data_IF_596434354183
#
_entry.id   IF_596434354183
#
_cell.length_a   1.000
_cell.length_b   1.000
_cell.length_c   1.000
_cell.angle_alpha   90.00
_cell.angle_beta   90.00
_cell.angle_gamma   90.00
#
_symmetry.space_group_name_H-M   'P 1'
#
loop_
_entity.id
_entity.type
_entity.pdbx_description
1 polymer ?
#
# COMPACT_ATOMS: atom_id res chain seq x y z
N UNK A 1 2.40 1.81 0.55
CA UNK A 1 3.92 2.06 -0.18
C UNK A 1 5.04 3.04 0.22
N UNK A 2 5.85 2.36 0.39
CA UNK A 2 7.27 2.93 0.55
C UNK A 2 7.67 4.53 0.03
N UNK A 3 7.55 4.82 -1.09
CA UNK A 3 7.58 5.91 -2.14
C UNK A 3 7.02 7.06 -1.22
N UNK A 4 5.69 6.82 -1.89
CA UNK A 4 4.47 8.03 -1.72
C UNK A 4 3.93 7.85 -0.83
N UNK A 5 3.58 7.09 0.21
CA UNK A 5 3.36 6.99 1.59
C UNK A 5 1.54 6.61 1.49
N UNK A 6 1.32 6.04 -0.07
CA UNK A 6 0.08 5.79 -0.36
C UNK A 6 -0.08 4.67 0.39
N UNK A 7 -1.29 4.48 1.65
CA UNK A 7 -1.94 3.69 2.16
C UNK A 7 -2.90 2.63 1.65
N UNK A 8 -2.84 1.41 2.35
CA UNK A 8 -4.72 0.84 1.93
C UNK A 8 -4.74 -0.05 3.82
N UNK A 9 -5.97 -0.27 4.23
CA UNK A 9 -5.70 -1.06 5.35
C UNK A 9 -7.12 -1.87 5.46
N UNK A 10 -7.41 -2.93 6.03
CA UNK A 10 -8.41 -3.58 5.93
C UNK A 10 -8.54 -4.33 7.54
N UNK A 11 -9.63 -4.46 7.80
CA UNK A 11 -10.12 -4.94 9.21
C UNK A 11 -9.91 -6.76 9.66
N UNK A 12 -9.65 -7.32 10.36
CA UNK A 12 -9.87 -8.58 10.33
C UNK A 12 -10.04 -8.93 12.25
N UNK A 13 -10.87 -9.76 11.89
CA UNK A 13 -10.67 -10.53 13.51
C UNK A 13 -9.72 -11.48 13.57
N UNK A 14 -9.24 -11.89 12.78
CA UNK A 14 -8.00 -12.66 12.70
C UNK A 14 -6.31 -12.57 12.33
N UNK A 15 -5.32 -12.78 12.81
CA UNK A 15 -3.98 -12.64 12.20
C UNK A 15 -3.21 -13.75 11.27
N UNK A 16 -4.08 -14.00 9.95
CA UNK A 16 -3.83 -15.57 9.73
C UNK A 16 -3.06 -14.84 8.11
N UNK A 17 -2.15 -15.41 7.73
CA UNK A 17 -1.86 -14.96 6.37
C UNK A 17 -2.33 -14.84 5.21
N UNK A 18 -3.56 -15.74 4.76
CA UNK A 18 -4.62 -15.55 3.70
C UNK A 18 -5.14 -13.85 4.01
N UNK A 19 -5.32 -13.30 4.99
CA UNK A 19 -5.38 -12.09 5.42
C UNK A 19 -4.57 -11.00 4.71
N UNK A 20 -3.20 -11.50 5.10
CA UNK A 20 -2.27 -10.76 4.02
C UNK A 20 -2.21 -10.76 2.83
N UNK A 21 -2.26 -12.03 2.24
CA UNK A 21 -2.77 -12.18 1.04
C UNK A 21 -3.94 -11.49 0.11
N UNK A 22 -5.13 -11.28 0.92
CA UNK A 22 -6.56 -10.46 0.86
C UNK A 22 -5.89 -9.49 0.37
N UNK A 23 -5.34 -8.57 1.05
CA UNK A 23 -5.02 -6.93 1.26
C UNK A 23 -4.33 -6.80 -0.31
N UNK A 24 -2.95 -7.81 -0.33
CA UNK A 24 -2.29 -8.03 -1.51
C UNK A 24 -2.82 -7.81 -2.77
N UNK A 25 -3.43 -8.89 -2.97
CA UNK A 25 -4.34 -9.60 -4.45
C UNK A 25 -5.45 -8.50 -4.57
N UNK A 26 -6.51 -8.25 -3.34
CA UNK A 26 -7.58 -7.29 -3.67
C UNK A 26 -7.99 -5.83 -3.44
N UNK A 27 -6.85 -5.32 -2.82
CA UNK A 27 -7.24 -4.27 -2.57
C UNK A 27 -5.84 -3.21 -3.22
N UNK A 28 -4.34 -3.57 -2.66
CA UNK A 28 -3.20 -3.02 -3.58
C UNK A 28 -2.81 -3.28 -4.99
N UNK A 29 -2.78 -4.59 -5.33
CA UNK A 29 -2.43 -5.33 -6.84
C UNK A 29 -3.35 -4.25 -7.64
N UNK A 30 -4.86 -4.90 -7.63
CA UNK A 30 -5.68 -4.37 -8.58
C UNK A 30 -5.42 -2.71 -8.84
N UNK A 31 -5.32 -1.85 -8.11
CA UNK A 31 -4.83 -0.43 -7.76
C UNK A 31 -3.58 0.02 -8.57
N UNK A 32 -2.43 -0.77 -8.28
CA UNK A 32 -1.29 -0.91 -9.54
C UNK A 32 -1.06 -1.04 -10.71
N UNK A 33 -2.07 -2.08 -10.61
CA UNK A 33 -2.42 -2.44 -12.27
C UNK A 33 -3.46 -1.36 -13.23
N UNK A 34 -4.44 -0.89 -12.29
CA UNK A 34 -4.94 0.66 -12.72
C UNK A 34 -4.05 1.55 -13.39
N UNK A 35 -3.08 1.51 -12.73
CA UNK A 35 -2.35 2.58 -13.30
C UNK A 35 -1.08 2.54 -13.49
N UNK A 36 -1.41 1.08 -14.55
CA UNK A 36 -0.20 0.59 -15.50
C UNK A 36 1.06 0.50 -14.28
N UNK A 37 1.00 -0.43 -13.39
CA UNK A 37 2.36 0.05 -12.65
C UNK A 37 2.42 -1.69 -12.44
N UNK A 38 3.25 -2.17 -11.68
CA UNK A 38 3.99 -3.17 -11.06
C UNK A 38 4.45 -3.54 -9.69
N UNK A 39 3.76 -4.40 -8.96
CA UNK A 39 4.60 -4.68 -7.54
C UNK A 39 5.89 -5.01 -7.66
N UNK A 40 6.80 -5.13 -7.67
CA UNK A 40 8.01 -5.50 -7.66
C UNK A 40 8.83 -6.57 -6.28
N UNK A 41 8.54 -5.56 -5.34
CA UNK A 41 8.94 -5.83 -4.18
C UNK A 41 8.03 -5.52 -2.86
N UNK A 42 7.80 -6.15 -2.24
CA UNK A 42 6.82 -6.63 -0.51
C UNK A 42 8.14 -6.51 0.30
N UNK A 43 8.31 -5.13 1.20
CA UNK A 43 8.87 -5.27 2.92
C UNK A 43 8.00 -5.45 3.58
N UNK A 44 7.66 -6.49 4.34
CA UNK A 44 7.01 -7.04 6.04
C UNK A 44 7.94 -6.56 6.66
N UNK A 45 7.49 -7.18 8.39
CA UNK A 45 8.04 -7.62 9.30
C UNK A 45 8.40 -8.90 9.46
N UNK A 46 9.16 -9.71 10.02
CA UNK A 46 8.66 -11.38 10.55
C UNK A 46 7.77 -11.42 11.66
N UNK A 47 6.52 -10.85 11.12
CA UNK A 47 5.32 -11.52 11.62
C UNK A 47 4.99 -13.06 10.97
N UNK A 48 3.71 -13.87 11.58
CA UNK A 48 3.61 -14.63 11.30
C UNK A 48 2.89 -15.33 10.12
N UNK A 49 2.02 -14.10 10.52
CA UNK A 49 1.13 -13.66 9.10
C UNK A 49 2.26 -13.05 7.77
N UNK A 50 3.40 -13.07 7.41
CA UNK A 50 4.21 -12.53 6.52
C UNK A 50 5.33 -13.93 6.43
N UNK A 51 5.54 -14.42 7.16
CA UNK A 51 6.99 -14.84 6.91
C UNK A 51 6.92 -16.59 7.61
N UNK A 52 7.11 -17.77 6.91
CA UNK A 52 7.08 -19.10 7.11
C UNK A 52 7.77 -19.60 6.45
N UNK A 53 8.11 -20.85 5.40
CA UNK A 53 8.37 -21.91 4.95
C UNK A 53 8.17 -21.33 3.57
N UNK A 54 8.85 -21.25 3.03
CA UNK A 54 8.58 -21.20 1.47
C UNK A 54 7.60 -21.48 0.34
N UNK A 55 8.08 -22.62 1.08
CA UNK A 55 7.21 -24.51 -0.07
C UNK A 55 6.17 -24.49 0.49
N UNK A 56 5.27 -24.33 1.83
CA UNK A 56 4.10 -23.90 2.74
C UNK A 56 3.11 -22.83 2.89
N UNK A 57 4.33 -21.77 3.06
CA UNK A 57 3.06 -20.53 3.87
C UNK A 57 2.57 -19.77 2.75
N UNK A 58 1.32 -19.40 2.57
CA UNK A 58 0.59 -18.82 1.71
C UNK A 58 0.68 -17.64 1.16
N UNK A 59 1.29 -16.62 2.05
CA UNK A 59 1.63 -15.47 1.79
C UNK A 59 2.59 -15.55 0.28
N UNK A 60 4.13 -16.64 1.04
CA UNK A 60 5.51 -17.10 0.82
C UNK A 60 5.26 -17.29 -1.28
N UNK A 61 3.63 -18.27 -1.02
CA UNK A 61 3.90 -18.74 -2.03
C UNK A 61 2.92 -18.01 -3.45
N UNK A 62 2.10 -17.24 -2.48
CA UNK A 62 1.16 -16.13 -3.57
C UNK A 62 2.59 -15.29 -4.20
N UNK A 63 3.18 -14.48 -3.13
CA UNK A 63 4.42 -13.79 -3.82
C UNK A 63 5.04 -14.33 -4.71
N UNK A 64 5.41 -15.71 -4.67
CA UNK A 64 6.56 -16.62 -5.60
C UNK A 64 5.51 -16.68 -6.86
N UNK A 65 4.08 -16.86 -7.39
CA UNK A 65 3.31 -16.90 -8.25
C UNK A 65 2.86 -15.53 -8.44
N UNK A 66 3.32 -14.27 -7.73
CA UNK A 66 2.71 -12.85 -8.53
C UNK A 66 4.42 -12.41 -8.90
N UNK A 67 5.49 -13.38 -9.03
CA UNK A 67 7.03 -12.55 -9.14
C UNK A 67 6.80 -11.78 -8.03
N UNK A 68 6.48 -11.75 -7.24
CA UNK A 68 7.37 -10.65 -6.21
C UNK A 68 8.03 -10.73 -5.47
N UNK A 69 9.38 -9.91 -5.16
CA UNK A 69 10.20 -10.26 -4.18
C UNK A 69 9.60 -10.12 -2.71
N UNK A 70 10.07 -11.19 -1.90
CA UNK A 70 9.75 -10.85 -0.13
C UNK A 70 11.07 -10.24 0.20
N UNK A 71 10.99 -9.26 0.98
CA UNK A 71 11.93 -8.82 1.99
C UNK A 71 11.15 -8.49 3.16
N UNK A 72 11.86 -9.08 4.03
CA UNK A 72 12.01 -8.96 5.51
C UNK A 72 12.74 -7.81 6.56
N UNK A 73 12.24 -6.78 7.31
CA UNK A 73 13.33 -6.28 8.22
C UNK A 73 14.28 -6.74 8.81
N UNK A 74 15.26 -6.69 8.98
CA UNK A 74 16.54 -6.72 10.24
C UNK A 74 16.16 -6.75 11.26
N UNK A 75 15.96 -7.92 12.17
CA UNK A 75 15.74 -8.33 13.61
C UNK A 75 16.75 -7.04 14.32
N UNK A 76 15.55 -6.50 15.26
CA UNK A 76 16.85 -5.28 16.24
C UNK A 76 17.12 -4.16 15.26
N UNK A 77 16.25 -4.20 13.86
CA UNK A 77 16.57 -2.51 13.37
C UNK A 77 15.11 -1.98 13.00
N UNK A 78 14.13 -1.14 14.01
CA UNK A 78 12.88 -0.57 14.39
C UNK A 78 12.43 -0.17 13.40
N UNK A 79 13.32 1.14 12.53
CA UNK A 79 13.32 2.22 11.83
C UNK A 79 13.11 1.74 10.33
N UNK A 80 13.51 0.48 9.95
CA UNK A 80 13.09 -0.22 8.72
C UNK A 80 11.84 -0.10 8.25
N UNK A 81 10.64 -0.64 9.38
CA UNK A 81 9.20 -0.35 9.58
C UNK A 81 8.48 1.17 9.96
N UNK A 82 9.15 2.24 10.39
CA UNK A 82 9.10 3.40 10.60
C UNK A 82 7.86 4.25 10.00
N UNK A 83 7.87 3.58 8.89
CA UNK A 83 6.40 4.19 8.27
C UNK A 83 4.88 3.55 8.07
N UNK A 84 5.01 2.53 8.40
CA UNK A 84 4.13 1.62 8.74
C UNK A 84 3.85 1.74 10.28
N UNK A 85 4.19 1.74 10.99
CA UNK A 85 4.39 1.90 12.57
C UNK A 85 3.82 3.55 12.69
N UNK A 86 4.24 4.45 11.97
CA UNK A 86 3.79 6.08 11.79
C UNK A 86 2.15 6.08 11.62
N UNK A 87 1.87 5.02 10.57
CA UNK A 87 0.58 4.95 9.41
C UNK A 87 -0.51 4.34 10.71
N UNK A 88 -0.11 3.41 11.81
CA UNK A 88 -0.66 3.24 12.62
C UNK A 88 -0.74 3.61 14.14
N UNK A 89 0.21 4.40 14.34
CA UNK A 89 -0.21 5.76 15.03
C UNK A 89 -1.60 6.50 14.53
N UNK A 90 -1.07 6.85 13.44
CA UNK A 90 -1.67 8.26 12.77
C UNK A 90 -3.69 7.43 12.79
N UNK A 91 -3.54 6.26 12.46
CA UNK A 91 -5.00 5.41 12.57
C UNK A 91 -5.52 5.42 13.76
N UNK A 92 -4.41 5.08 14.89
CA UNK A 92 -5.14 4.74 16.30
C UNK A 92 -5.61 5.87 16.90
N UNK A 93 -4.58 7.08 16.93
CA UNK A 93 -4.43 8.81 17.39
C UNK A 93 -5.75 9.24 16.60
N UNK A 94 -5.99 9.63 15.48
CA UNK A 94 -6.77 10.57 14.70
C UNK A 94 -7.84 9.81 14.49
N UNK A 95 -8.09 8.21 13.57
CA UNK A 95 -9.20 7.90 13.29
C UNK A 95 -10.18 6.93 14.77
N UNK A 96 -9.29 5.72 15.44
CA UNK A 96 -10.10 4.57 15.89
C UNK A 96 -10.41 5.42 17.55
N UNK A 97 -9.39 6.04 18.03
CA UNK A 97 -9.49 6.80 19.45
C UNK A 97 -10.86 7.92 19.26
N UNK A 98 -10.81 8.45 18.00
CA UNK A 98 -11.73 10.02 18.03
C UNK A 98 -13.25 9.12 18.10
N UNK A 99 -12.85 7.77 16.93
CA UNK A 99 -14.62 6.81 16.33
C UNK A 99 -15.45 6.60 17.35
N UNK A 100 -14.47 5.62 18.29
CA UNK A 100 -14.51 5.22 19.46
C UNK A 100 -15.13 5.68 20.29
N UNK A 101 -15.27 6.89 20.76
CA UNK A 101 -15.73 7.97 21.61
C UNK A 101 -17.11 8.24 21.51
N UNK A 102 -17.29 8.68 19.91
CA UNK A 102 -19.17 8.76 19.69
C UNK A 102 -19.55 8.10 18.42
N UNK A 103 -19.04 6.97 18.25
CA UNK A 103 -19.72 5.56 17.46
C UNK A 103 -19.99 4.47 18.07
N UNK A 104 -21.00 3.56 18.10
CA UNK A 104 -20.79 2.40 18.72
C UNK A 104 -21.11 1.69 17.45
N UNK A 105 -19.75 0.76 17.24
CA UNK A 105 -19.83 0.16 15.86
C UNK A 105 -21.02 -1.41 16.18
N UNK A 106 -21.65 -1.63 15.46
CA UNK A 106 -22.36 -3.40 15.34
C UNK A 106 -21.78 -4.17 14.76
N UNK A 107 -21.01 -3.79 13.28
CA UNK A 107 -20.33 -4.74 12.83
C UNK A 107 -18.67 -4.27 12.15
N UNK A 108 -17.81 -4.95 11.65
CA UNK A 108 -16.70 -4.69 11.40
C UNK A 108 -16.65 -4.37 10.09
N UNK A 109 -17.79 -4.54 9.28
CA UNK A 109 -18.16 -4.42 8.20
C UNK A 109 -18.04 -2.01 8.10
N UNK A 110 -18.98 -2.35 8.88
CA UNK A 110 -19.42 -0.61 9.23
C UNK A 110 -18.42 0.18 9.71
N UNK A 111 -17.38 -0.30 10.43
CA UNK A 111 -16.05 -0.44 11.10
C UNK A 111 -15.09 0.54 9.95
N UNK A 112 -15.10 -0.69 8.59
CA UNK A 112 -14.06 -0.82 7.37
C UNK A 112 -15.02 0.13 6.82
N UNK A 113 -16.07 0.52 6.61
CA UNK A 113 -16.45 1.74 5.97
C UNK A 113 -15.62 3.13 6.15
N UNK A 114 -15.97 3.04 7.63
CA UNK A 114 -15.26 4.84 7.96
C UNK A 114 -14.10 4.55 7.97
N UNK A 115 -13.02 3.42 8.25
CA UNK A 115 -12.07 3.71 8.03
C UNK A 115 -11.65 3.85 6.07
N UNK A 116 -12.39 3.15 5.78
CA UNK A 116 -11.99 3.44 4.16
C UNK A 116 -12.26 5.13 3.56
N UNK A 117 -13.25 5.53 4.42
CA UNK A 117 -13.67 7.24 4.16
C UNK A 117 -12.32 7.54 5.03
N UNK A 118 -11.72 7.60 5.98
CA UNK A 118 -10.47 8.25 6.35
C UNK A 118 -9.14 8.21 5.87
N UNK A 119 -8.97 6.65 5.13
CA UNK A 119 -8.00 6.32 4.22
C UNK A 119 -8.02 7.17 2.60
N UNK A 120 -9.36 7.09 2.41
CA UNK A 120 -9.63 7.83 1.03
C UNK A 120 -8.79 9.71 1.28
N UNK A 121 -9.45 10.04 2.61
CA UNK A 121 -8.91 11.27 3.16
C UNK A 121 -7.33 11.36 3.61
N UNK A 122 -6.57 10.61 4.14
CA UNK A 122 -5.24 10.42 4.16
C UNK A 122 -4.57 10.42 2.66
N UNK A 123 -5.03 9.42 1.92
CA UNK A 123 -4.19 9.65 1.07
C UNK A 123 -4.39 10.39 -0.20
N UNK A 124 -5.92 11.62 -0.20
CA UNK A 124 -6.09 12.51 -1.42
C UNK A 124 -6.05 13.64 -0.79
N UNK A 125 -6.13 14.27 0.07
CA UNK A 125 -6.39 14.72 1.16
C UNK A 125 -5.45 15.82 1.86
N UNK A 126 -4.65 15.24 3.10
CA UNK A 126 -3.75 15.17 3.88
C UNK A 126 -2.61 15.76 3.42
N UNK A 127 -2.30 16.43 3.87
CA UNK A 127 0.04 17.01 3.36
C UNK A 127 0.61 16.07 4.14
N UNK A 128 1.78 15.36 3.83
CA UNK A 128 2.65 15.05 4.58
C UNK A 128 4.47 15.70 4.60
N UNK A 129 4.98 15.48 5.59
CA UNK A 129 6.07 16.19 6.12
C UNK A 129 7.35 15.14 5.87
N UNK A 130 7.21 14.14 5.55
CA UNK A 130 7.65 13.08 5.47
C UNK A 130 8.29 13.52 4.11
N UNK A 131 9.81 12.36 4.45
CA UNK A 131 10.54 12.09 3.48
C UNK A 131 10.08 11.80 1.98
N UNK A 132 10.35 12.51 1.08
CA UNK A 132 9.45 12.43 -0.63
C UNK A 132 8.49 13.16 -0.69
N UNK A 133 7.69 13.58 0.38
CA UNK A 133 6.35 14.31 0.87
C UNK A 133 6.36 15.49 0.80
N UNK A 134 7.62 16.71 1.14
CA UNK A 134 7.31 17.98 1.09
C UNK A 134 6.07 18.74 0.86
N UNK A 135 5.60 18.37 1.81
CA UNK A 135 3.78 19.07 2.20
C UNK A 135 2.73 18.27 0.97
N UNK A 136 3.21 17.58 0.01
CA UNK A 136 2.15 16.88 -0.66
C UNK A 136 1.03 15.55 -0.39
N UNK A 137 0.19 15.58 -0.91
CA UNK A 137 -0.65 14.04 -0.62
C UNK A 137 0.27 12.75 -1.66
N UNK A 138 -0.06 11.96 -0.60
CA UNK A 138 0.16 10.53 -0.98
C UNK A 138 0.04 10.39 -2.62
N UNK A 139 -1.35 10.23 -3.43
CA UNK A 139 -1.48 10.02 -4.16
C UNK A 139 -0.96 10.92 -5.52
N UNK A 140 -0.70 12.26 -5.13
CA UNK A 140 -0.06 12.94 -5.91
C UNK A 140 1.20 12.48 -6.23
N UNK A 141 2.25 12.34 -5.02
CA UNK A 141 3.52 11.55 -5.16
C UNK A 141 3.30 10.26 -6.03
N UNK A 142 2.16 9.30 -5.52
CA UNK A 142 2.59 8.15 -6.35
C UNK A 142 2.27 8.38 -7.79
N UNK A 143 1.66 9.32 -8.30
CA UNK A 143 1.52 9.08 -9.50
C UNK A 143 2.96 10.04 -10.40
N UNK A 144 3.69 10.85 -9.37
CA UNK A 144 5.17 11.30 -10.07
C UNK A 144 5.82 10.07 -10.06
N UNK A 145 6.05 9.29 -9.04
CA UNK A 145 6.54 8.00 -9.50
C UNK A 145 6.48 6.97 -10.57
N UNK A 146 4.85 7.10 -10.85
CA UNK A 146 4.65 5.93 -12.35
C UNK A 146 5.82 5.80 -13.59
N UNK A 147 5.46 4.86 -13.93
CA UNK A 147 6.63 5.18 -14.95
C UNK A 147 6.36 5.99 -16.15
N UNK A 148 7.13 6.60 -17.12
CA UNK A 148 5.98 7.68 -17.56
C UNK A 148 6.39 6.57 -19.04
N UNK A 149 4.98 7.48 -19.69
CA UNK A 149 4.32 6.44 -21.36
C UNK A 149 5.52 6.50 -22.54
N UNK A 150 6.07 5.53 -22.98
CA UNK A 150 7.14 5.59 -23.70
C UNK A 150 7.24 6.85 -24.36
N UNK A 151 7.74 8.09 -25.02
CA UNK A 151 8.13 9.07 -26.00
C UNK A 151 7.23 8.30 -27.38
N UNK A 152 6.23 8.60 -27.92
CA UNK A 152 6.04 8.21 -29.21
C UNK A 152 6.68 9.23 -29.86
N UNK A 153 7.49 8.29 -30.78
CA UNK A 153 8.55 8.99 -31.89
C UNK A 153 7.97 9.68 -32.51
N UNK A 154 8.51 11.02 -32.69
CA UNK A 154 7.96 12.13 -34.44
C UNK A 154 8.03 11.45 -35.28
N UNK A 155 6.82 11.02 -35.80
CA UNK A 155 6.37 10.38 -36.87
C UNK A 155 6.61 11.92 -37.83
N UNK A 156 7.73 12.65 -38.18
CA UNK A 156 8.37 13.15 -39.20
C UNK A 156 9.29 12.96 -39.64
N UNK A 157 9.57 11.26 -40.74
CA UNK A 157 9.88 11.57 -41.97
C UNK A 157 9.27 10.53 -43.02
N UNK A 158 8.09 10.88 -43.18
CA UNK A 158 7.56 10.27 -44.62
C UNK A 158 6.93 11.34 -45.02
N UNK A 159 7.67 12.67 -45.68
CA UNK A 159 6.23 13.72 -46.88
C UNK A 159 7.80 13.96 -47.42
N UNK A 160 8.72 13.51 -48.31
CA UNK A 160 9.61 14.41 -48.73
C UNK A 160 10.42 13.22 -49.99
N UNK A 161 9.47 12.66 -50.47
CA UNK A 161 9.86 11.78 -52.13
C UNK A 161 8.54 12.26 -52.84
N UNK A 162 7.89 12.75 -53.49
CA UNK A 162 7.60 12.62 -54.94
C UNK A 162 7.64 14.02 -55.22
#
# INVERSE_FOLDING_TARGET
DGFSRYAWGRLYTNKLPFTAVHVLNNDVRPFFEAHNAKITTVLSDNGREFCGRKDRHPYELFLQLEEIEHRTTKVRRPWSNGFIERLHRTLLDEHFRVQGRVKWYESIEEMQADLDDDLIQYNTKRPHQGRNMNGRVPYTVFKKGLPKPPKTGNTKAAEKAA
#
